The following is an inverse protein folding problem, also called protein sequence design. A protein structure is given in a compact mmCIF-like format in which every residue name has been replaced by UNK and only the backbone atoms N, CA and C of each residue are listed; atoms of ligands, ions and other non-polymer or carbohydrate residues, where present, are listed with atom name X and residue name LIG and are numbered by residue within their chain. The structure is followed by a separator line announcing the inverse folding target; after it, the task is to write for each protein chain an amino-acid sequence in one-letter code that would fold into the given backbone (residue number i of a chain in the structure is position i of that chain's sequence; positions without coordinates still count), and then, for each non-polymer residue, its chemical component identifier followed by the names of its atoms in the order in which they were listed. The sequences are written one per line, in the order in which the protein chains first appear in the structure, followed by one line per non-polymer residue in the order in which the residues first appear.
data_IF_845288638416
#
_entry.id   IF_845288638416
#
_cell.length_a   1.000
_cell.length_b   1.000
_cell.length_c   1.000
_cell.angle_alpha   90.00
_cell.angle_beta   90.00
_cell.angle_gamma   90.00
#
_symmetry.space_group_name_H-M   'P 1'
#
loop_
_entity.id
_entity.type
_entity.pdbx_description
1 polymer ?
#
# COMPACT_ATOMS: atom_id res chain seq x y z
N UNK A 1 18.28 -57.96 -7.26
CA UNK A 1 18.19 -57.24 -6.00
C UNK A 1 18.73 -55.02 -6.73
N UNK A 2 17.11 -54.77 -7.30
CA UNK A 2 17.32 -53.73 -7.92
C UNK A 2 17.47 -52.26 -6.94
N UNK A 3 18.35 -51.52 -7.56
CA UNK A 3 18.23 -50.16 -6.41
C UNK A 3 16.92 -49.46 -6.72
N UNK A 4 16.43 -49.21 -6.06
CA UNK A 4 14.70 -47.72 -5.86
C UNK A 4 15.48 -46.69 -5.81
N UNK A 5 14.96 -45.41 -6.74
CA UNK A 5 14.37 -44.44 -6.44
C UNK A 5 15.52 -42.86 -6.21
N UNK A 6 15.53 -42.21 -6.47
CA UNK A 6 15.31 -40.48 -6.21
C UNK A 6 15.15 -39.91 -7.74
N UNK A 7 14.03 -39.68 -8.53
CA UNK A 7 14.32 -38.67 -9.48
C UNK A 7 14.06 -37.15 -8.56
N UNK A 8 14.82 -36.15 -8.92
CA UNK A 8 14.82 -35.26 -8.61
C UNK A 8 13.79 -34.26 -9.35
N UNK A 9 12.92 -33.70 -9.08
CA UNK A 9 11.66 -33.24 -10.41
C UNK A 9 12.28 -31.12 -9.70
N UNK A 10 13.45 -30.52 -10.38
CA UNK A 10 13.11 -29.46 -10.47
C UNK A 10 12.37 -28.90 -11.50
N UNK A 11 11.02 -28.10 -10.77
CA UNK A 11 10.15 -26.89 -11.74
C UNK A 11 10.98 -26.31 -12.67
N UNK A 12 11.36 -25.97 -13.39
CA UNK A 12 11.82 -24.81 -14.39
C UNK A 12 10.85 -23.93 -14.35
N UNK A 13 11.68 -22.80 -14.06
CA UNK A 13 11.94 -21.57 -13.49
C UNK A 13 10.82 -20.29 -14.56
N UNK A 14 10.07 -20.81 -15.57
CA UNK A 14 9.59 -19.99 -16.92
C UNK A 14 8.20 -20.37 -16.76
N UNK A 15 7.56 -19.83 -16.05
CA UNK A 15 5.73 -19.45 -16.29
C UNK A 15 5.46 -18.80 -14.93
N UNK A 16 5.37 -17.50 -14.88
CA UNK A 16 5.24 -16.68 -14.12
C UNK A 16 4.85 -15.48 -14.73
N UNK A 17 3.20 -15.85 -15.61
CA UNK A 17 2.61 -14.01 -15.82
C UNK A 17 2.65 -12.75 -15.31
N UNK A 18 3.41 -12.27 -14.81
CA UNK A 18 3.53 -10.85 -14.35
C UNK A 18 4.35 -10.68 -13.95
N UNK A 19 5.42 -9.86 -15.34
CA UNK A 19 6.79 -9.10 -15.52
C UNK A 19 6.08 -7.85 -14.81
N UNK A 20 7.06 -7.50 -13.52
CA UNK A 20 6.46 -6.33 -12.74
C UNK A 20 7.46 -5.19 -13.43
N UNK A 21 8.56 -5.01 -14.41
CA UNK A 21 9.32 -4.40 -14.64
C UNK A 21 8.68 -3.11 -15.68
N UNK A 22 7.68 -3.42 -16.46
CA UNK A 22 6.97 -2.36 -17.20
C UNK A 22 5.82 -1.83 -16.78
N UNK A 23 6.01 -0.82 -16.53
CA UNK A 23 4.74 0.38 -16.75
C UNK A 23 4.55 1.14 -15.49
N UNK A 24 5.01 1.64 -14.33
CA UNK A 24 4.82 2.31 -13.00
C UNK A 24 4.55 3.70 -13.47
N UNK A 25 4.87 4.10 -14.47
CA UNK A 25 4.99 5.67 -15.08
C UNK A 25 4.06 6.62 -14.99
N UNK A 26 3.54 6.14 -15.85
CA UNK A 26 1.90 7.12 -16.83
C UNK A 26 0.53 7.03 -16.71
N UNK A 27 -0.44 7.30 -15.95
CA UNK A 27 -1.41 7.27 -16.09
C UNK A 27 -2.39 7.67 -14.14
N UNK A 28 -1.84 9.02 -13.74
CA UNK A 28 -2.23 9.96 -13.01
C UNK A 28 -3.05 11.10 -12.99
N UNK A 29 -3.65 10.87 -14.50
CA UNK A 29 -4.77 11.84 -14.52
C UNK A 29 -5.78 11.50 -15.36
N UNK A 30 -6.93 11.32 -14.69
CA UNK A 30 -8.06 11.43 -15.35
C UNK A 30 -9.70 11.57 -13.99
N UNK A 31 -9.80 12.78 -14.18
CA UNK A 31 -11.57 12.93 -13.44
C UNK A 31 -12.57 12.54 -13.93
N UNK A 32 -13.09 11.57 -12.90
CA UNK A 32 -14.43 11.14 -13.19
C UNK A 32 -14.78 10.53 -11.63
N UNK A 33 -15.69 10.73 -10.84
CA UNK A 33 -15.90 10.49 -9.33
C UNK A 33 -17.07 8.97 -9.43
N UNK A 34 -17.96 9.18 -10.36
CA UNK A 34 -19.49 8.54 -9.69
C UNK A 34 -19.18 7.23 -10.51
N UNK A 35 -18.53 6.88 -11.34
CA UNK A 35 -18.56 5.90 -12.46
C UNK A 35 -17.13 4.49 -11.87
N UNK A 36 -16.43 4.99 -11.06
CA UNK A 36 -15.20 4.22 -11.18
C UNK A 36 -15.46 3.46 -9.76
N UNK A 37 -16.09 3.77 -8.17
CA UNK A 37 -16.27 3.12 -7.63
C UNK A 37 -17.39 1.74 -7.62
N UNK A 38 -18.59 2.12 -8.55
CA UNK A 38 -19.18 0.88 -9.06
C UNK A 38 -18.82 -0.18 -9.88
N UNK A 39 -17.92 -0.06 -10.46
CA UNK A 39 -16.97 -0.40 -11.17
C UNK A 39 -15.87 -1.40 -10.93
N UNK A 40 -15.50 -1.06 -9.96
CA UNK A 40 -14.68 -1.84 -8.99
C UNK A 40 -15.22 -2.99 -8.14
N UNK A 41 -16.37 -2.41 -7.41
CA UNK A 41 -17.57 -3.09 -6.66
C UNK A 41 -17.42 -4.38 -7.63
N UNK A 42 -17.94 -4.36 -8.88
CA UNK A 42 -18.83 -5.17 -9.64
C UNK A 42 -17.57 -6.38 -10.41
N UNK A 43 -16.31 -5.68 -10.43
CA UNK A 43 -15.68 -6.37 -11.10
C UNK A 43 -15.18 -7.38 -9.84
N UNK A 44 -14.99 -6.46 -8.31
CA UNK A 44 -14.56 -7.48 -7.29
C UNK A 44 -15.95 -8.71 -7.19
N UNK A 45 -17.41 -8.54 -7.07
CA UNK A 45 -17.79 -8.88 -7.21
C UNK A 45 -18.32 -10.34 -7.85
N UNK A 46 -17.77 -9.48 -9.30
CA UNK A 46 -17.99 -11.14 -10.50
C UNK A 46 -16.61 -11.95 -10.16
N UNK A 47 -15.37 -11.40 -9.84
CA UNK A 47 -14.34 -12.04 -9.50
C UNK A 47 -14.63 -13.25 -8.82
N UNK A 48 -15.23 -12.83 -7.49
CA UNK A 48 -15.79 -13.94 -6.46
C UNK A 48 -16.72 -14.38 -7.09
N UNK A 49 -17.70 -14.21 -7.42
CA UNK A 49 -18.92 -15.36 -7.98
C UNK A 49 -18.76 -16.02 -8.47
N UNK A 50 -17.46 -15.49 -9.87
CA UNK A 50 -17.38 -16.71 -11.02
C UNK A 50 -16.56 -17.70 -10.97
N UNK A 51 -15.29 -17.19 -10.02
CA UNK A 51 -14.42 -17.57 -10.16
C UNK A 51 -12.90 -16.88 -11.18
N UNK A 52 -13.83 -16.12 -11.81
CA UNK A 52 -12.96 -15.50 -13.07
C UNK A 52 -11.88 -14.59 -12.90
N UNK A 53 -10.60 -15.21 -13.46
CA UNK A 53 -9.05 -14.90 -13.44
C UNK A 53 -8.89 -13.40 -14.09
N UNK A 54 -9.73 -13.19 -15.31
CA UNK A 54 -9.55 -12.44 -15.59
C UNK A 54 -10.23 -10.80 -15.34
N UNK A 55 -11.39 -11.03 -15.01
CA UNK A 55 -12.23 -9.90 -13.74
C UNK A 55 -11.43 -9.58 -12.58
N UNK A 56 -10.67 -10.91 -11.75
CA UNK A 56 -9.96 -10.42 -10.83
C UNK A 56 -8.90 -10.23 -10.96
N UNK A 57 -7.86 -10.57 -12.25
CA UNK A 57 -6.51 -9.42 -12.52
C UNK A 57 -6.72 -7.80 -13.00
N UNK A 58 -7.97 -7.91 -13.80
CA UNK A 58 -8.33 -6.36 -13.72
C UNK A 58 -8.49 -5.69 -12.29
N UNK A 59 -9.29 -6.26 -11.58
CA UNK A 59 -9.51 -5.90 -9.79
C UNK A 59 -8.14 -5.54 -9.45
N UNK A 60 -7.13 -6.66 -9.38
CA UNK A 60 -5.75 -6.67 -8.59
C UNK A 60 -5.17 -5.14 -9.61
N UNK A 61 -5.02 -5.35 -10.85
CA UNK A 61 -4.39 -4.09 -11.46
C UNK A 61 -4.65 -2.56 -11.25
N UNK A 62 -6.21 -2.19 -10.85
CA UNK A 62 -6.76 -1.57 -10.58
C UNK A 62 -6.10 -0.98 -8.49
N UNK A 63 -6.30 -1.73 -8.25
CA UNK A 63 -6.81 -1.82 -7.05
C UNK A 63 -5.12 -1.53 -6.23
N UNK A 64 -3.82 -2.24 -6.93
CA UNK A 64 -2.42 -2.94 -5.93
C UNK A 64 -1.99 -1.57 -5.82
N UNK A 65 -1.92 -0.64 -6.81
CA UNK A 65 -1.54 0.56 -6.25
C UNK A 65 -1.78 1.44 -5.13
N UNK A 66 -3.15 1.10 -4.72
CA UNK A 66 -4.00 1.52 -3.55
C UNK A 66 -3.49 1.08 -2.39
N UNK A 67 -3.50 -0.80 -2.58
CA UNK A 67 -2.80 -1.09 -1.58
C UNK A 67 -1.61 -1.42 -0.81
N UNK A 68 -0.80 -1.33 -1.87
CA UNK A 68 0.65 -1.33 -2.22
C UNK A 68 1.19 0.22 -1.29
N UNK A 69 0.45 1.29 -1.78
CA UNK A 69 0.56 2.86 -1.25
C UNK A 69 0.72 2.45 0.39
N UNK A 70 -0.57 2.04 0.72
CA UNK A 70 -1.03 1.82 1.85
C UNK A 70 0.03 0.93 3.09
N UNK A 71 0.44 -0.04 2.65
CA UNK A 71 1.93 -0.90 3.16
C UNK A 71 2.84 -0.41 3.27
N UNK A 72 3.52 0.35 1.88
CA UNK A 72 4.56 0.89 1.50
C UNK A 72 4.89 2.02 2.73
N UNK A 73 3.82 2.83 3.51
CA UNK A 73 3.97 3.75 4.07
C UNK A 73 3.95 3.14 5.36
N UNK A 74 3.42 1.95 5.54
CA UNK A 74 3.77 1.53 7.11
C UNK A 74 5.05 0.59 7.18
N UNK A 75 5.69 0.12 6.41
CA UNK A 75 7.09 -0.56 6.22
C UNK A 75 8.40 -0.05 6.59
N UNK A 76 9.63 -0.37 6.44
CA UNK A 76 10.61 0.21 5.95
C UNK A 76 11.47 -0.43 5.11
N UNK A 77 10.94 -1.58 4.59
CA UNK A 77 11.45 -2.22 3.74
C UNK A 77 10.38 -2.57 2.27
N UNK A 78 10.91 -2.03 1.57
CA UNK A 78 9.97 -2.40 0.22
C UNK A 78 9.87 -3.82 0.08
N UNK A 79 10.71 -4.48 -0.06
CA UNK A 79 10.19 -6.17 -0.35
C UNK A 79 8.66 -6.71 0.53
N UNK A 80 8.95 -6.37 1.87
CA UNK A 80 7.79 -6.64 2.62
C UNK A 80 6.26 -6.18 2.03
N UNK A 81 6.50 -5.22 1.82
CA UNK A 81 5.29 -4.16 0.98
C UNK A 81 4.61 -4.64 0.03
N UNK A 82 5.44 -5.61 -0.93
CA UNK A 82 5.20 -6.03 -1.94
C UNK A 82 4.54 -7.91 -1.50
N UNK A 83 5.57 -8.47 -0.96
CA UNK A 83 4.72 -9.74 -0.11
C UNK A 83 3.57 -9.26 0.16
N UNK A 84 3.15 -8.15 1.36
CA UNK A 84 2.03 -8.65 1.67
C UNK A 84 1.26 -7.95 0.76
N UNK A 85 1.19 -6.86 0.25
CA UNK A 85 0.26 -6.70 -1.00
C UNK A 85 -0.31 -8.12 -1.62
N UNK A 86 0.75 -8.96 -2.31
CA UNK A 86 0.27 -10.28 -2.47
C UNK A 86 -0.70 -10.83 -1.88
N UNK A 87 -0.30 -10.71 -0.60
CA UNK A 87 -1.02 -11.74 0.32
C UNK A 87 -2.25 -11.31 0.50
N UNK A 88 -2.63 -10.12 0.62
CA UNK A 88 -3.83 -9.61 0.82
C UNK A 88 -4.82 -9.83 -0.65
N UNK A 89 -4.24 -9.52 -2.12
CA UNK A 89 -5.44 -10.20 -3.09
C UNK A 89 -5.47 -11.77 -3.23
N UNK A 90 -4.07 -12.49 -2.81
CA UNK A 90 -4.18 -13.63 -2.50
C UNK A 90 -5.46 -14.21 -1.61
N UNK A 91 -5.41 -14.04 -0.56
CA UNK A 91 -7.13 -13.67 0.24
C UNK A 91 -7.77 -13.28 0.03
N UNK A 92 -8.44 -12.19 -0.85
CA UNK A 92 -9.20 -11.98 -1.89
C UNK A 92 -9.68 -13.07 -2.50
N UNK A 93 -9.08 -13.72 -3.54
CA UNK A 93 -9.40 -14.78 -4.46
C UNK A 93 -9.57 -15.86 -4.10
N UNK A 94 -8.73 -16.68 -3.04
CA UNK A 94 -9.30 -17.46 -2.07
C UNK A 94 -10.45 -17.91 -1.39
N UNK A 95 -11.46 -16.88 -0.98
CA UNK A 95 -12.72 -16.44 -0.58
C UNK A 95 -12.43 -16.40 0.99
N UNK A 96 -10.68 -16.13 1.45
CA UNK A 96 -10.76 -16.30 2.44
C UNK A 96 -11.34 -14.95 3.06
N UNK A 97 -11.53 -13.85 2.57
CA UNK A 97 -12.50 -12.82 2.96
C UNK A 97 -13.47 -12.31 1.96
N UNK A 98 -14.50 -12.55 2.90
CA UNK A 98 -16.29 -12.33 2.19
C UNK A 98 -16.30 -10.51 2.20
N UNK A 99 -16.21 -10.35 0.61
CA UNK A 99 -16.47 -8.86 0.46
C UNK A 99 -18.09 -8.56 0.93
N UNK A 100 -18.52 -7.66 1.52
CA UNK A 100 -19.75 -7.52 1.89
C UNK A 100 -20.45 -6.52 0.69
N UNK A 101 -21.64 -6.73 0.73
CA UNK A 101 -22.63 -6.27 -0.84
C UNK A 101 -22.86 -4.63 0.09
N UNK A 102 -22.39 -3.81 1.25
CA UNK A 102 -22.69 -2.63 1.38
C UNK A 102 -21.49 -1.93 1.85
N UNK A 103 -20.46 -2.15 1.35
CA UNK A 103 -18.91 -1.58 1.91
C UNK A 103 -18.60 -1.44 0.69
N UNK A 104 -18.11 -0.09 0.14
CA UNK A 104 -17.13 0.34 -0.91
C UNK A 104 -15.89 -0.82 -0.92
N UNK A 105 -15.38 -0.81 -1.93
CA UNK A 105 -14.18 -1.94 -2.11
C UNK A 105 -12.78 -1.56 -1.79
N UNK A 106 -12.79 -0.20 -1.18
CA UNK A 106 -11.57 0.27 -0.95
C UNK A 106 -11.74 0.26 0.44
N UNK A 107 -12.35 1.14 1.42
CA UNK A 107 -12.33 0.58 2.96
C UNK A 107 -12.33 -0.79 3.06
N UNK A 108 -12.89 -1.36 2.77
CA UNK A 108 -12.76 -3.35 2.70
C UNK A 108 -11.49 -3.96 2.50
N UNK A 109 -10.75 -3.43 1.30
CA UNK A 109 -9.47 -3.66 0.85
C UNK A 109 -8.32 -3.43 2.18
N UNK A 110 -8.66 -1.82 2.99
CA UNK A 110 -8.16 -1.26 3.43
C UNK A 110 -8.10 -2.26 4.75
N UNK A 111 -9.43 -2.68 5.02
CA UNK A 111 -9.25 -3.46 6.43
C UNK A 111 -8.49 -4.68 6.13
N UNK A 112 -8.34 -5.85 5.39
CA UNK A 112 -7.92 -6.37 4.97
C UNK A 112 -6.15 -6.08 4.90
N UNK A 113 -6.30 -5.22 4.10
CA UNK A 113 -4.63 -4.99 4.54
C UNK A 113 -3.95 -4.95 5.79
N UNK A 114 -4.72 -3.61 6.69
CA UNK A 114 -4.39 -3.67 7.69
C UNK A 114 -4.60 -5.12 8.80
N UNK A 115 -5.51 -6.40 8.72
CA UNK A 115 -5.28 -7.66 9.18
C UNK A 115 -3.71 -8.08 8.78
N UNK A 116 -3.57 -7.81 7.33
CA UNK A 116 -2.34 -8.98 7.16
C UNK A 116 -1.06 -8.04 8.16
N UNK A 117 -1.28 -6.90 7.63
CA UNK A 117 -0.14 -6.37 8.13
C UNK A 117 -0.17 -6.31 9.53
N UNK A 118 -0.81 -5.96 10.61
CA UNK A 118 -1.30 -7.24 12.01
C UNK A 118 -0.82 -8.27 12.41
N UNK A 119 -0.80 -9.35 11.01
CA UNK A 119 -0.53 -10.42 11.31
C UNK A 119 1.12 -10.47 10.75
N UNK A 120 1.23 -9.83 10.09
CA UNK A 120 3.13 -10.04 9.85
C UNK A 120 3.79 -9.48 11.17
N UNK A 121 3.22 -7.99 11.27
CA UNK A 121 4.31 -7.54 12.49
C UNK A 121 4.14 -8.38 14.05
N UNK A 122 3.11 -8.94 13.93
CA UNK A 122 3.16 -10.08 14.99
C UNK A 122 3.60 -11.64 15.26
N UNK A 123 4.36 -12.01 14.00
CA UNK A 123 5.25 -12.62 13.53
C UNK A 123 6.23 -11.97 13.66
N UNK A 124 7.21 -11.16 13.10
CA UNK A 124 8.35 -10.45 12.68
C UNK A 124 8.82 -9.64 14.40
N UNK A 125 7.77 -9.89 15.10
CA UNK A 125 7.92 -8.81 17.16
C UNK A 125 9.25 -9.53 17.54
N UNK A 126 10.35 -10.45 16.55
CA UNK A 126 12.04 -11.36 17.28
C UNK A 126 12.48 -9.70 16.03
N UNK A 127 12.55 -9.07 15.42
CA UNK A 127 13.21 -7.60 15.01
C UNK A 127 13.28 -6.84 15.19
N UNK A 128 13.94 -5.76 15.70
CA UNK A 128 13.97 -4.38 15.75
C UNK A 128 13.01 -3.84 14.90
N UNK A 129 12.57 -3.94 13.75
CA UNK A 129 11.86 -3.31 12.66
C UNK A 129 10.44 -2.91 13.21
N UNK A 130 10.38 -3.70 14.44
CA UNK A 130 8.69 -3.72 14.44
C UNK A 130 8.07 -2.43 14.76
N UNK A 131 9.31 -1.90 16.09
CA UNK A 131 8.48 -0.73 16.67
C UNK A 131 7.97 0.67 15.98
N UNK A 132 8.41 0.30 14.29
CA UNK A 132 7.74 1.52 13.79
C UNK A 132 6.58 0.99 13.16
N UNK A 133 6.84 0.08 12.22
CA UNK A 133 4.95 -0.35 12.14
C UNK A 133 4.10 -0.41 13.05
N UNK A 134 4.43 -0.78 14.43
CA UNK A 134 3.70 -0.56 15.50
C UNK A 134 3.33 0.78 16.07
N UNK A 135 3.93 1.43 15.80
CA UNK A 135 3.78 2.96 16.18
C UNK A 135 2.31 3.77 15.02
N UNK A 136 2.91 2.82 13.80
CA UNK A 136 1.96 3.46 12.59
C UNK A 136 0.79 2.80 12.52
N UNK A 137 0.14 1.85 13.39
CA UNK A 137 -0.63 0.90 13.60
C UNK A 137 -1.75 1.81 14.92
N UNK A 138 -0.92 1.67 15.89
CA UNK A 138 -1.22 2.34 17.28
C UNK A 138 -2.08 3.95 16.76
N UNK A 139 -1.49 4.62 15.42
CA UNK A 139 -1.77 5.98 15.26
C UNK A 139 -3.10 5.69 14.10
N UNK A 140 -2.81 4.65 13.61
CA UNK A 140 -4.08 4.86 12.65
C UNK A 140 -5.54 3.86 13.27
N UNK A 141 -4.90 3.46 14.51
CA UNK A 141 -6.57 2.78 15.26
C UNK A 141 -7.13 3.86 16.22
N UNK A 142 -6.19 5.20 16.63
CA UNK A 142 -6.56 6.84 16.77
C UNK A 142 -7.89 7.23 16.09
N UNK A 143 -7.14 7.20 14.58
CA UNK A 143 -7.53 8.03 13.27
C UNK A 143 -8.77 7.47 12.73
N UNK A 144 -9.55 5.99 13.72
CA UNK A 144 -10.44 5.77 12.73
C UNK A 144 -12.04 6.93 12.65
N UNK A 145 -12.01 7.41 11.53
CA UNK A 145 -13.65 8.25 10.53
C UNK A 145 -12.93 9.30 9.63
N UNK A 146 -12.30 8.97 8.76
CA UNK A 146 -12.15 9.88 7.49
C UNK A 146 -12.51 9.29 6.41
N UNK A 147 -13.44 9.01 5.80
CA UNK A 147 -13.44 8.85 4.86
C UNK A 147 -13.41 10.02 3.95
N UNK A 148 -12.31 10.55 3.85
CA UNK A 148 -11.39 11.03 2.99
C UNK A 148 -11.68 11.27 1.64
N UNK A 149 -12.05 12.93 0.83
CA UNK A 149 -12.61 12.97 -0.42
C UNK A 149 -11.35 12.44 -1.19
N UNK A 150 -11.27 11.57 -1.70
CA UNK A 150 -9.29 10.92 -2.24
C UNK A 150 -9.25 12.50 -3.16
N UNK A 151 -10.05 12.48 -4.33
CA UNK A 151 -9.79 14.05 -5.32
C UNK A 151 -9.45 15.08 -4.79
N UNK A 152 -9.54 15.98 -3.68
CA UNK A 152 -9.66 16.85 -2.56
C UNK A 152 -8.52 16.97 -1.85
N UNK A 153 -8.20 15.52 -1.73
CA UNK A 153 -6.66 15.05 -0.98
C UNK A 153 -5.76 15.47 -1.99
N UNK A 154 -6.07 15.14 -3.83
CA UNK A 154 -5.08 15.00 -4.00
C UNK A 154 -4.92 16.18 -4.83
N UNK A 155 -5.66 17.09 -4.96
CA UNK A 155 -5.61 19.05 -5.39
C UNK A 155 -4.73 19.77 -4.12
N UNK A 156 -4.56 19.21 -2.74
CA UNK A 156 -4.02 19.42 -1.97
C UNK A 156 -2.96 18.86 -1.93
N UNK A 157 -2.71 17.56 -2.09
CA UNK A 157 -1.06 16.77 -1.74
C UNK A 157 -0.06 17.88 -2.19
N UNK A 158 0.01 18.52 -3.66
CA UNK A 158 1.06 19.35 -4.11
C UNK A 158 1.50 20.35 -3.23
N UNK A 159 0.89 21.44 -2.88
CA UNK A 159 0.27 22.41 -1.73
C UNK A 159 0.98 22.10 -0.91
N UNK A 160 0.74 20.69 0.12
CA UNK A 160 1.22 20.73 1.09
C UNK A 160 2.91 20.16 0.95
N UNK A 161 3.18 19.14 -0.21
CA UNK A 161 4.83 18.99 -0.03
C UNK A 161 4.98 19.98 -0.54
N UNK A 162 4.47 21.11 -0.95
CA UNK A 162 5.55 22.31 -1.07
C UNK A 162 5.91 23.30 -0.19
N UNK A 163 5.01 23.16 0.96
CA UNK A 163 5.05 23.38 2.40
C UNK A 163 5.95 22.51 3.48
N UNK A 164 6.62 21.68 2.85
CA UNK A 164 7.78 20.84 3.53
C UNK A 164 9.24 20.94 3.33
N UNK A 165 9.98 21.61 4.43
CA UNK A 165 11.57 21.69 4.53
C UNK A 165 11.88 20.66 3.01
N UNK A 166 13.11 20.93 2.37
CA UNK A 166 13.54 20.62 1.65
C UNK A 166 14.08 18.41 1.71
N UNK A 167 14.90 19.13 2.97
CA UNK A 167 15.48 17.21 3.52
C UNK A 167 13.97 16.81 3.56
N UNK A 168 13.30 16.76 3.97
CA UNK A 168 12.26 16.34 4.45
C UNK A 168 10.72 15.15 3.40
N UNK A 169 11.24 16.70 1.41
CA UNK A 169 10.93 16.43 0.48
C UNK A 169 11.34 15.48 -0.17
N UNK A 170 12.83 15.08 -0.30
CA UNK A 170 13.93 14.47 -0.38
C UNK A 170 13.57 12.86 0.04
N UNK A 171 13.46 13.24 1.44
CA UNK A 171 13.55 11.79 2.29
C UNK A 171 12.55 11.36 1.63
N UNK A 172 11.24 12.00 1.45
CA UNK A 172 9.72 11.22 0.90
C UNK A 172 10.25 10.99 -0.24
N UNK A 173 10.71 11.53 -1.16
CA UNK A 173 10.89 11.51 -2.43
C UNK A 173 12.16 9.94 -2.91
N UNK A 174 13.12 9.88 -2.43
CA UNK A 174 13.69 8.32 -2.18
C UNK A 174 13.07 7.43 -1.53
N UNK A 175 12.24 7.66 -0.83
CA UNK A 175 11.44 6.53 -0.36
C UNK A 175 10.07 5.80 -0.99
N UNK A 176 9.53 7.11 -1.31
CA UNK A 176 7.88 6.36 -2.04
C UNK A 176 8.49 6.74 -3.86
N UNK A 177 9.23 6.83 -4.29
CA UNK A 177 9.81 7.01 -5.61
C UNK A 177 10.55 5.92 -6.10
N UNK A 178 11.62 6.18 -5.24
CA UNK A 178 13.17 5.71 -5.45
C UNK A 178 13.03 4.10 -5.08
N UNK A 179 11.96 4.26 -4.06
CA UNK A 179 11.61 2.89 -3.14
C UNK A 179 13.04 2.31 -2.30
N UNK A 180 13.85 3.32 -1.53
CA UNK A 180 14.74 2.92 -0.96
C UNK A 180 14.75 2.98 0.35
N UNK A 181 15.30 1.81 0.89
CA UNK A 181 15.60 1.39 2.42
C UNK A 181 16.35 2.64 3.27
N UNK A 182 15.17 3.10 4.23
CA UNK A 182 16.15 3.93 5.27
C UNK A 182 17.71 4.51 5.74
N UNK A 183 17.99 3.05 5.74
CA UNK A 183 19.26 2.85 6.12
C UNK A 183 20.36 3.82 4.96
N UNK A 184 20.05 3.14 3.56
CA UNK A 184 19.94 3.97 2.46
C UNK A 184 19.78 5.60 2.28
N UNK A 185 18.76 5.92 2.66
CA UNK A 185 18.48 7.21 2.48
C UNK A 185 19.42 7.97 3.64
N UNK A 186 19.82 7.07 4.57
CA UNK A 186 20.61 7.76 5.70
C UNK A 186 21.82 8.58 5.29
N UNK A 187 22.62 7.04 4.65
CA UNK A 187 23.42 7.48 3.82
C UNK A 187 23.69 8.63 2.92
N UNK A 188 22.77 8.61 1.89
CA UNK A 188 22.67 9.61 1.03
C UNK A 188 22.43 11.29 1.53
N UNK A 189 21.49 11.52 2.89
CA UNK A 189 21.40 12.87 3.73
C UNK A 189 22.20 12.76 4.89
N UNK A 190 23.60 11.59 5.01
CA UNK A 190 24.48 11.75 5.98
C UNK A 190 23.46 11.73 7.36
N UNK A 191 22.96 11.57 7.61
CA UNK A 191 21.71 11.22 8.75
C UNK A 191 21.61 9.71 9.14
N UNK A 192 21.78 9.18 10.21
CA UNK A 192 21.55 8.18 11.08
C UNK A 192 19.87 7.77 10.62
N UNK A 193 20.27 5.86 10.36
CA UNK A 193 18.69 5.55 10.00
C UNK A 193 17.92 6.24 10.77
N UNK A 194 17.71 6.10 12.21
CA UNK A 194 16.84 6.32 13.44
C UNK A 194 16.35 8.12 13.13
N UNK A 195 17.47 9.16 12.51
CA UNK A 195 17.16 10.34 12.20
C UNK A 195 16.69 10.29 10.74
N UNK A 196 15.99 9.59 9.81
CA UNK A 196 15.59 9.16 8.94
C UNK A 196 14.16 9.19 8.95
N UNK A 197 14.15 7.31 9.77
CA UNK A 197 12.66 7.68 9.99
C UNK A 197 11.65 8.67 10.85
N UNK A 198 12.17 9.28 11.69
CA UNK A 198 11.59 9.82 12.40
C UNK A 198 11.58 11.25 11.69
N UNK A 199 12.25 11.28 10.73
CA UNK A 199 12.09 12.70 9.57
C UNK A 199 10.77 12.53 8.56
N UNK A 200 10.53 11.43 8.25
CA UNK A 200 9.43 10.64 7.09
C UNK A 200 8.62 10.69 8.45
N UNK A 201 8.76 9.94 9.68
CA UNK A 201 7.09 10.37 9.99
C UNK A 201 6.80 11.70 10.10
N UNK A 202 7.67 12.96 10.64
CA UNK A 202 7.08 13.80 10.84
C UNK A 202 6.50 14.79 9.85
N UNK A 203 6.93 14.05 8.35
CA UNK A 203 6.93 14.48 7.45
C UNK A 203 5.23 13.85 6.94
N UNK A 204 5.05 13.24 7.19
CA UNK A 204 3.91 12.13 7.03
C UNK A 204 2.74 13.26 7.80
N UNK A 205 2.97 13.20 9.23
CA UNK A 205 2.00 14.40 10.05
C UNK A 205 2.05 15.50 10.00
N UNK A 206 2.58 16.38 9.31
CA UNK A 206 2.52 17.60 8.82
C UNK A 206 1.65 17.53 7.41
N UNK A 207 1.91 16.36 6.42
CA UNK A 207 1.07 16.72 5.10
C UNK A 207 -0.34 15.87 5.71
N UNK A 208 -0.81 15.13 6.34
CA UNK A 208 -2.12 14.88 7.19
C UNK A 208 -2.53 16.31 7.73
N UNK A 209 -1.88 16.62 8.81
CA UNK A 209 -2.29 18.24 9.27
C UNK A 209 -2.92 19.28 8.29
N UNK A 210 -1.51 19.16 7.04
CA UNK A 210 -2.02 20.67 6.30
C UNK A 210 -2.99 19.95 5.41
N UNK A 211 -3.26 18.66 4.64
CA UNK A 211 -4.72 18.92 3.75
C UNK A 211 -5.74 18.44 5.05
N UNK A 212 -5.84 17.75 5.92
CA UNK A 212 -7.42 17.92 6.83
C UNK A 212 -7.23 19.51 7.36
N UNK A 213 -6.71 20.52 7.09
CA UNK A 213 -6.85 22.00 7.27
C UNK A 213 -7.34 22.52 6.24
N UNK A 214 -7.03 21.83 5.07
CA UNK A 214 -7.40 22.53 4.05
C UNK A 214 -8.83 22.19 3.40
N UNK A 215 -9.01 20.63 3.60
CA UNK A 215 -10.13 19.96 3.20
C UNK A 215 -11.55 20.91 4.40
N UNK A 216 -11.01 21.25 5.70
CA UNK A 216 -12.09 21.53 6.57
C UNK A 216 -12.41 23.10 6.18
N UNK A 217 -11.06 23.64 5.53
CA UNK A 217 -11.43 25.42 5.28
C UNK A 217 -12.06 25.13 4.06
N UNK A 218 -12.23 24.36 2.67
CA UNK A 218 -12.88 24.08 1.49
C UNK A 218 -14.45 23.70 2.08
N UNK A 219 -14.61 23.27 3.06
CA UNK A 219 -15.99 22.66 3.13
C UNK A 219 -17.13 24.14 4.19
N UNK A 220 -16.12 25.00 4.48
CA UNK A 220 -16.63 26.13 4.95
C UNK A 220 -17.18 27.10 3.91
N UNK A 221 -16.57 27.41 3.29
CA UNK A 221 -16.69 28.31 2.05
C UNK A 221 -17.81 28.22 0.64
#
# INVERSE_FOLDING_TARGET
MPSGQSTTYLPDAATLPFDLRAGAGQAICDSRRDVVAADDDALLVEAIKGQDREAFAAFVSRQQGFVFGYLRSRMLEPSDAEDLCQEVFLRCFVGKVRFPENVPVRPWLLGVARNVLREHVRKVNRRKEVAWTELCLEIDALAENDHDDYSAVQGFLKQCLDSLGKSARDALDMHYYAQMKMSSIGAKLRRSEGAVKLLVFRARQALKNCITRKIHASAND
#
